data_IF_761978190149
#
_entry.id   IF_761978190149
#
_cell.length_a   1.000
_cell.length_b   1.000
_cell.length_c   1.000
_cell.angle_alpha   90.00
_cell.angle_beta   90.00
_cell.angle_gamma   90.00
#
_symmetry.space_group_name_H-M   'P 1'
#
loop_
_entity.id
_entity.type
_entity.pdbx_description
1 polymer ?
#
# COMPACT_ATOMS: atom_id res chain seq x y z
N UNK A 1 5.88 4.64 -18.12
CA UNK A 1 7.13 5.11 -17.03
C UNK A 1 7.34 3.77 -15.97
N UNK A 2 8.56 3.76 -15.26
CA UNK A 2 9.32 2.64 -14.35
C UNK A 2 8.89 3.13 -13.24
N UNK A 3 7.90 1.94 -12.40
CA UNK A 3 7.79 2.01 -11.34
C UNK A 3 8.89 2.53 -10.11
N UNK A 4 10.28 1.36 -10.23
CA UNK A 4 11.41 1.80 -9.63
C UNK A 4 12.05 2.90 -9.42
N UNK A 5 11.86 3.75 -11.05
CA UNK A 5 12.56 4.90 -11.07
C UNK A 5 11.15 6.18 -10.43
N UNK A 6 10.66 6.00 -10.63
CA UNK A 6 9.50 7.16 -9.86
C UNK A 6 9.74 6.72 -7.98
N UNK A 7 9.16 5.66 -7.54
CA UNK A 7 9.40 5.73 -6.07
C UNK A 7 11.06 6.08 -5.91
N UNK A 8 12.21 6.12 -6.11
CA UNK A 8 13.51 6.34 -6.12
C UNK A 8 13.43 7.58 -5.92
N UNK A 9 13.15 8.50 -7.14
CA UNK A 9 12.63 9.96 -7.42
C UNK A 9 12.05 10.65 -6.19
N UNK A 10 10.46 9.89 -5.74
CA UNK A 10 10.42 10.29 -5.15
C UNK A 10 10.91 10.34 -3.31
N UNK A 11 11.35 9.56 -3.41
CA UNK A 11 12.85 9.38 -2.23
C UNK A 11 13.46 10.85 -2.21
N UNK A 12 14.43 10.63 -3.44
CA UNK A 12 15.04 11.57 -3.77
C UNK A 12 15.24 13.12 -3.08
N UNK A 13 13.62 13.41 -3.58
CA UNK A 13 13.45 14.95 -4.02
C UNK A 13 12.58 14.97 -2.65
N UNK A 14 11.95 13.46 -1.08
CA UNK A 14 11.25 14.05 -0.46
C UNK A 14 9.77 14.43 -0.36
N UNK A 15 9.69 13.58 -1.52
CA UNK A 15 8.01 13.67 -2.33
C UNK A 15 7.97 11.96 -2.09
N UNK A 16 6.37 11.66 -1.84
CA UNK A 16 5.82 10.18 -2.07
C UNK A 16 5.14 9.77 -3.29
N UNK A 17 4.86 8.44 -3.42
CA UNK A 17 4.00 7.73 -3.94
C UNK A 17 2.50 7.79 -3.39
N UNK A 18 1.81 7.80 -3.78
CA UNK A 18 0.15 7.66 -3.04
C UNK A 18 0.27 6.57 -3.97
N UNK A 19 -0.71 5.47 -3.18
CA UNK A 19 -1.02 4.13 -3.59
C UNK A 19 -2.46 3.75 -3.32
N UNK A 20 -3.27 3.89 -3.96
CA UNK A 20 -4.74 3.63 -4.02
C UNK A 20 -5.43 2.59 -4.37
N UNK A 21 -5.80 1.65 -3.41
CA UNK A 21 -6.40 0.74 -3.01
C UNK A 21 -7.79 0.34 -3.86
N UNK A 22 -8.03 0.03 -4.84
CA UNK A 22 -9.40 0.00 -5.84
C UNK A 22 -10.16 -1.36 -5.03
N UNK A 23 -10.49 -2.12 -4.52
CA UNK A 23 -11.82 -3.48 -4.29
C UNK A 23 -12.72 -3.28 -4.97
N UNK A 24 -13.75 -1.92 -5.38
CA UNK A 24 -14.42 -1.93 -6.28
C UNK A 24 -14.29 -0.98 -7.51
N UNK A 25 -14.28 -2.13 -8.66
CA UNK A 25 -14.31 -1.77 -10.23
C UNK A 25 -14.34 -0.32 -10.08
N UNK A 26 -16.07 0.15 -10.48
CA UNK A 26 -16.48 1.38 -10.65
C UNK A 26 -15.34 2.64 -10.22
N UNK A 27 -14.90 2.09 -8.64
CA UNK A 27 -13.88 3.36 -8.19
C UNK A 27 -13.09 3.75 -9.18
N UNK A 28 -12.35 2.81 -10.05
CA UNK A 28 -10.92 2.93 -10.88
C UNK A 28 -10.89 4.08 -11.24
N UNK A 29 -12.48 4.26 -12.40
CA UNK A 29 -11.85 5.78 -13.61
C UNK A 29 -12.13 7.02 -12.35
N UNK A 30 -12.87 7.30 -11.44
CA UNK A 30 -12.86 8.84 -10.71
C UNK A 30 -11.24 8.93 -9.99
N UNK A 31 -10.96 7.79 -9.68
CA UNK A 31 -9.25 7.53 -9.16
C UNK A 31 -8.10 8.01 -10.10
N UNK A 32 -8.02 7.29 -10.96
CA UNK A 32 -6.99 8.18 -12.21
C UNK A 32 -7.81 9.47 -12.45
N UNK A 33 -8.69 9.14 -12.66
CA UNK A 33 -9.47 11.20 -13.38
C UNK A 33 -8.93 12.26 -11.72
N UNK A 34 -9.00 11.89 -10.73
CA UNK A 34 -8.78 12.60 -9.78
C UNK A 34 -6.74 12.57 -9.76
N UNK A 35 -5.97 11.77 -9.87
CA UNK A 35 -4.23 11.94 -9.81
C UNK A 35 -4.26 13.06 -11.49
N UNK A 36 -4.42 12.71 -12.24
CA UNK A 36 -4.42 13.67 -13.89
C UNK A 36 -4.80 14.94 -13.59
N UNK A 37 -6.34 14.90 -12.73
CA UNK A 37 -6.40 16.59 -13.10
C UNK A 37 -5.89 17.47 -11.63
N UNK A 38 -5.18 16.83 -10.55
CA UNK A 38 -3.94 16.90 -9.59
C UNK A 38 -2.71 17.40 -9.99
N UNK A 39 -2.67 16.67 -11.73
CA UNK A 39 -1.14 16.94 -11.79
C UNK A 39 -0.52 15.60 -11.21
N UNK A 40 -0.96 14.58 -10.58
CA UNK A 40 -0.22 13.43 -9.53
C UNK A 40 0.54 12.36 -10.24
N UNK A 41 1.46 11.99 -9.55
CA UNK A 41 1.77 10.32 -10.21
C UNK A 41 1.25 9.59 -8.82
N UNK A 42 0.60 8.75 -8.75
CA UNK A 42 0.16 7.06 -8.05
C UNK A 42 0.03 5.78 -8.32
N UNK A 43 0.14 5.32 -7.71
CA UNK A 43 0.20 3.86 -8.03
C UNK A 43 -1.92 3.47 -7.90
N UNK A 44 -2.00 2.49 -8.76
CA UNK A 44 -3.74 2.12 -8.85
C UNK A 44 -3.44 0.56 -8.25
N UNK A 45 -4.15 0.24 -7.29
CA UNK A 45 -3.50 -1.01 -6.89
C UNK A 45 -4.42 -2.10 -6.43
N UNK A 46 -4.27 -3.41 -6.53
CA UNK A 46 -5.42 -3.96 -5.84
C UNK A 46 -4.74 -5.05 -5.01
N UNK A 47 -5.21 -5.82 -3.97
CA UNK A 47 -4.63 -6.71 -2.88
C UNK A 47 -5.49 -8.12 -3.26
N UNK A 48 -4.61 -9.22 -2.95
CA UNK A 48 -5.57 -10.39 -3.10
C UNK A 48 -6.77 -10.61 -1.57
N UNK A 49 -6.37 -10.14 -1.03
CA UNK A 49 -8.05 -9.90 -0.32
C UNK A 49 -9.51 -9.00 -0.59
N UNK A 50 -8.63 -8.34 -2.20
CA UNK A 50 -9.83 -7.21 -2.46
C UNK A 50 -10.65 -8.55 -3.56
N UNK A 51 -10.02 -9.24 -4.56
CA UNK A 51 -10.70 -10.27 -4.89
C UNK A 51 -11.01 -11.53 -4.23
N UNK A 52 -10.99 -11.75 -2.79
CA UNK A 52 -11.47 -12.80 -2.27
C UNK A 52 -12.30 -12.07 -1.67
N UNK A 53 -12.77 -11.31 -0.84
CA UNK A 53 -13.75 -10.40 0.13
C UNK A 53 -13.81 -9.91 -0.30
N UNK A 54 -14.03 -8.68 -1.01
CA UNK A 54 -14.73 -7.55 -2.19
C UNK A 54 -14.97 -8.19 -3.73
N UNK A 55 -15.24 -6.69 -4.28
CA UNK A 55 -15.69 -7.33 -6.08
C UNK A 55 -14.49 -7.21 -6.67
N UNK A 56 -13.53 -7.45 -6.44
CA UNK A 56 -12.55 -7.01 -7.42
C UNK A 56 -12.24 -8.12 -8.80
N UNK A 57 -12.81 -9.08 -8.17
CA UNK A 57 -12.61 -10.29 -9.30
C UNK A 57 -11.62 -11.19 -9.38
N UNK A 58 -10.80 -10.25 -9.99
CA UNK A 58 -9.58 -11.34 -10.25
C UNK A 58 -8.22 -10.28 -10.70
N UNK A 59 -6.94 -10.40 -10.01
CA UNK A 59 -5.97 -9.77 -10.70
C UNK A 59 -5.99 -9.17 -12.35
N UNK A 60 -5.91 -10.35 -13.05
CA UNK A 60 -5.93 -10.18 -14.90
C UNK A 60 -7.59 -9.27 -14.94
N UNK A 61 -8.49 -9.47 -14.49
CA UNK A 61 -9.56 -8.64 -14.31
C UNK A 61 -9.14 -7.13 -14.62
N UNK A 62 -8.82 -6.79 -13.70
CA UNK A 62 -8.09 -5.32 -12.61
C UNK A 62 -7.07 -4.57 -13.67
N UNK A 63 -6.12 -5.63 -13.85
CA UNK A 63 -5.28 -5.42 -14.96
C UNK A 63 -5.94 -4.64 -16.53
N UNK A 64 -6.78 -5.89 -16.97
CA UNK A 64 -8.06 -5.40 -18.07
C UNK A 64 -8.49 -3.93 -17.83
N UNK A 65 -9.07 -3.90 -16.77
CA UNK A 65 -10.07 -2.58 -15.79
C UNK A 65 -9.24 -1.50 -16.40
N UNK A 66 -7.91 -1.42 -15.84
CA UNK A 66 -6.88 -0.36 -15.69
C UNK A 66 -6.94 -0.38 -16.91
N UNK A 67 -5.89 -1.11 -17.64
CA UNK A 67 -5.84 -0.76 -19.19
C UNK A 67 -6.50 -0.10 -19.75
N UNK A 68 -7.95 -0.02 -19.65
CA UNK A 68 -8.57 0.75 -20.38
C UNK A 68 -9.08 2.44 -19.83
N UNK A 69 -8.33 2.37 -18.47
CA UNK A 69 -8.61 3.99 -18.04
C UNK A 69 -6.88 4.67 -17.87
N UNK A 70 -5.80 4.05 -17.66
CA UNK A 70 -4.52 4.44 -17.19
C UNK A 70 -4.31 5.66 -17.94
N UNK A 71 -3.12 6.23 -17.39
CA UNK A 71 -2.56 7.52 -17.98
C UNK A 71 -1.32 7.66 -17.87
N UNK A 72 -0.65 6.90 -19.21
CA UNK A 72 0.63 7.30 -19.06
C UNK A 72 1.68 8.87 -18.71
N UNK A 73 2.22 8.54 -17.65
CA UNK A 73 3.00 9.77 -16.88
C UNK A 73 2.52 10.05 -15.65
N UNK A 74 1.15 9.49 -15.23
CA UNK A 74 0.33 9.47 -14.35
C UNK A 74 0.15 8.78 -12.70
N UNK A 75 0.02 7.65 -13.80
CA UNK A 75 -0.68 6.27 -12.83
C UNK A 75 0.31 4.96 -13.43
N UNK A 76 0.35 4.28 -12.23
CA UNK A 76 1.36 2.89 -12.32
C UNK A 76 0.20 1.55 -11.93
N UNK A 77 0.16 0.30 -12.35
CA UNK A 77 -0.31 -1.04 -11.73
C UNK A 77 0.42 -1.60 -10.52
N UNK A 78 -0.03 -1.87 -9.38
CA UNK A 78 0.56 -2.39 -8.62
C UNK A 78 0.01 -3.71 -8.17
N UNK A 79 0.17 -4.39 -7.60
CA UNK A 79 -0.30 -5.70 -7.01
C UNK A 79 0.43 -5.66 -6.06
N UNK A 80 -0.87 -5.34 -4.76
CA UNK A 80 -0.42 -5.36 -3.37
C UNK A 80 -0.78 -6.09 -2.90
N UNK A 81 0.07 -7.04 -1.34
CA UNK A 81 -0.30 -7.68 -0.64
C UNK A 81 -1.15 -9.00 -1.19
N UNK A 82 0.16 -9.91 -1.45
CA UNK A 82 0.16 -11.25 -1.50
C UNK A 82 1.22 -11.81 -0.44
N UNK A 83 -0.28 -12.31 0.56
CA UNK A 83 0.59 -13.17 1.56
C UNK A 83 0.86 -14.44 1.25
N UNK A 84 1.85 -14.97 2.05
CA UNK A 84 2.29 -16.51 2.18
C UNK A 84 1.41 -16.70 3.51
N UNK A 85 0.69 -16.54 4.15
CA UNK A 85 0.16 -16.77 5.83
C UNK A 85 -0.87 -15.76 5.37
N UNK A 86 -2.07 -16.31 4.70
CA UNK A 86 -3.19 -15.38 4.90
C UNK A 86 -4.37 -14.59 5.79
N UNK A 87 -5.23 -14.02 6.34
CA UNK A 87 -6.01 -12.75 7.25
C UNK A 87 -6.20 -13.80 8.11
N UNK A 88 -6.87 -15.48 7.39
CA UNK A 88 -7.75 -16.66 7.87
C UNK A 88 -6.20 -17.45 8.39
N UNK A 89 -5.27 -17.35 8.87
CA UNK A 89 -4.31 -18.46 8.98
C UNK A 89 -4.08 -19.27 7.59
N UNK A 90 -4.19 -18.84 6.06
CA UNK A 90 -3.91 -19.99 5.40
C UNK A 90 -2.79 -19.76 4.67
N UNK A 91 -2.43 -20.94 4.50
CA UNK A 91 -0.91 -21.18 3.26
C UNK A 91 -1.82 -20.74 2.21
N UNK A 92 -0.86 -19.61 1.61
CA UNK A 92 -1.10 -19.22 0.33
C UNK A 92 0.08 -20.00 -0.86
N UNK A 93 -0.72 -20.38 -1.97
CA UNK A 93 0.55 -20.29 -3.32
C UNK A 93 0.41 -19.45 -3.97
N UNK A 94 1.78 -18.32 -3.58
CA UNK A 94 2.01 -16.47 -4.06
C UNK A 94 2.63 -16.90 -5.20
N UNK A 95 3.39 -17.88 -5.57
CA UNK A 95 4.56 -18.27 -7.04
C UNK A 95 3.66 -17.50 -8.48
N UNK A 96 2.84 -18.36 -7.96
CA UNK A 96 1.98 -18.32 -9.04
C UNK A 96 1.20 -17.19 -9.22
N UNK A 97 0.41 -16.43 -8.24
CA UNK A 97 0.19 -15.58 -8.18
C UNK A 97 0.74 -14.20 -8.84
N UNK A 98 1.92 -14.06 -8.48
CA UNK A 98 3.02 -13.30 -8.82
C UNK A 98 3.37 -13.15 -10.35
N UNK A 99 3.63 -14.63 -11.17
CA UNK A 99 3.74 -14.75 -12.33
C UNK A 99 2.69 -14.44 -12.60
N UNK A 100 1.16 -14.57 -12.65
CA UNK A 100 0.27 -14.21 -13.22
C UNK A 100 -0.22 -12.72 -13.25
N UNK A 101 0.31 -12.15 -12.38
CA UNK A 101 0.75 -10.41 -12.34
C UNK A 101 1.40 -9.86 -13.51
N UNK A 102 3.12 -10.53 -13.10
CA UNK A 102 4.04 -10.44 -14.03
C UNK A 102 3.33 -10.28 -15.84
N UNK A 103 2.61 -11.64 -15.92
CA UNK A 103 2.16 -11.75 -16.84
C UNK A 103 0.70 -10.95 -17.61
N UNK A 104 0.05 -10.12 -16.35
CA UNK A 104 -0.73 -9.23 -17.05
C UNK A 104 -0.55 -8.24 -16.85
N UNK A 105 0.94 -7.73 -16.81
CA UNK A 105 1.05 -6.97 -16.84
C UNK A 105 1.26 -5.74 -15.31
N UNK A 106 1.40 -6.29 -14.55
CA UNK A 106 1.37 -5.17 -13.25
C UNK A 106 2.76 -5.04 -13.45
N UNK A 107 3.46 -3.61 -12.91
CA UNK A 107 4.63 -2.96 -13.03
C UNK A 107 5.18 -2.93 -11.70
N UNK A 108 4.57 -3.60 -10.84
CA UNK A 108 5.49 -3.90 -9.23
C UNK A 108 4.58 -4.54 -8.61
N UNK A 109 5.06 -5.77 -8.14
CA UNK A 109 4.73 -6.83 -7.00
C UNK A 109 5.19 -6.75 -5.69
N UNK A 110 4.09 -6.87 -4.76
CA UNK A 110 4.43 -7.04 -3.14
C UNK A 110 4.33 -8.88 -2.58
N UNK A 111 5.14 -9.34 -1.85
CA UNK A 111 4.34 -10.02 -1.60
C UNK A 111 4.53 -9.70 0.31
N UNK A 112 4.13 -10.29 1.05
CA UNK A 112 4.03 -9.92 2.93
C UNK A 112 4.00 -11.55 3.04
N UNK A 113 4.94 -11.62 3.63
CA UNK A 113 5.53 -12.91 4.58
C UNK A 113 5.71 -12.53 5.74
N UNK A 114 5.33 -11.47 6.32
CA UNK A 114 5.34 -10.34 7.63
C UNK A 114 4.97 -11.90 8.71
N UNK A 115 4.23 -12.51 8.23
CA UNK A 115 3.90 -13.42 9.51
C UNK A 115 4.78 -15.43 9.39
N UNK A 116 6.01 -15.26 9.13
CA UNK A 116 7.04 -15.96 8.91
C UNK A 116 8.22 -15.67 9.52
N UNK A 117 9.23 -16.05 10.09
CA UNK A 117 10.43 -15.68 10.71
C UNK A 117 10.95 -15.25 10.31
N UNK A 118 12.00 -14.58 10.60
CA UNK A 118 12.68 -13.35 9.32
C UNK A 118 13.24 -14.34 8.43
N UNK A 119 14.05 -15.82 8.59
CA UNK A 119 14.40 -16.20 7.48
C UNK A 119 13.43 -17.12 6.33
N UNK A 120 12.48 -17.56 6.73
CA UNK A 120 11.17 -17.62 6.21
C UNK A 120 10.69 -16.43 5.33
N UNK A 121 10.61 -15.63 5.68
CA UNK A 121 10.14 -14.26 4.94
C UNK A 121 11.49 -13.47 4.03
N UNK A 122 12.77 -13.60 4.17
CA UNK A 122 13.91 -13.46 3.63
C UNK A 122 13.41 -14.66 2.19
N UNK A 123 13.59 -15.53 2.66
CA UNK A 123 13.70 -16.66 1.68
C UNK A 123 12.07 -16.56 0.62
N UNK A 124 11.38 -16.00 0.85
CA UNK A 124 9.48 -15.97 0.37
C UNK A 124 10.15 -14.57 -0.45
N UNK A 125 10.41 -14.12 0.09
CA UNK A 125 10.78 -12.50 -0.74
C UNK A 125 11.79 -13.09 -1.67
N UNK A 126 12.82 -13.68 -1.71
CA UNK A 126 13.89 -13.64 -2.25
C UNK A 126 13.30 -14.41 -3.83
N UNK A 127 12.20 -15.70 -3.64
CA UNK A 127 11.55 -16.35 -4.67
C UNK A 127 10.84 -15.35 -5.32
N UNK A 128 10.18 -14.18 -4.52
CA UNK A 128 9.76 -13.84 -5.40
C UNK A 128 10.06 -12.56 -6.31
N UNK A 129 11.05 -12.08 -5.87
CA UNK A 129 12.32 -11.24 -6.54
C UNK A 129 12.96 -11.74 -7.37
N UNK A 130 13.49 -12.57 -7.31
CA UNK A 130 13.76 -13.78 -8.84
C UNK A 130 13.25 -13.69 -9.79
N UNK A 131 11.57 -13.88 -9.89
CA UNK A 131 10.65 -13.49 -10.68
C UNK A 131 10.52 -12.67 -11.64
N UNK A 132 10.26 -11.68 -10.19
CA UNK A 132 9.55 -10.12 -10.45
C UNK A 132 10.93 -9.63 -11.24
N UNK A 133 12.29 -9.61 -11.12
CA UNK A 133 13.50 -8.95 -11.69
C UNK A 133 13.34 -9.73 -12.67
N UNK A 134 13.61 -11.09 -12.88
CA UNK A 134 13.50 -11.31 -14.23
C UNK A 134 12.58 -11.01 -15.41
N UNK A 135 11.47 -10.26 -14.49
CA UNK A 135 10.63 -9.62 -15.77
C UNK A 135 11.13 -8.20 -15.56
N UNK A 136 12.11 -7.44 -15.14
CA UNK A 136 12.08 -6.34 -15.03
C UNK A 136 11.36 -5.14 -14.19
N UNK A 137 10.37 -5.69 -12.96
CA UNK A 137 9.93 -4.96 -12.09
C UNK A 137 10.47 -5.20 -10.65
N UNK A 138 10.09 -4.33 -10.13
CA UNK A 138 10.23 -4.46 -8.30
C UNK A 138 9.09 -4.78 -7.87
N UNK A 139 10.24 -5.31 -6.49
CA UNK A 139 9.41 -6.01 -5.71
C UNK A 139 9.37 -5.17 -4.20
N UNK A 140 7.73 -5.03 -3.52
CA UNK A 140 7.63 -4.17 -2.48
C UNK A 140 7.80 -5.62 -1.51
N UNK A 141 7.92 -5.77 -0.09
CA UNK A 141 8.17 -6.66 0.89
C UNK A 141 7.66 -5.92 2.30
N UNK A 142 7.21 -6.64 3.34
CA UNK A 142 6.56 -6.13 4.35
C UNK A 142 8.00 -6.82 5.48
N UNK A 143 8.30 -6.34 6.72
CA UNK A 143 8.76 -6.40 7.47
C UNK A 143 8.49 -5.93 9.12
N UNK A 144 8.75 -6.23 10.09
CA UNK A 144 7.17 -6.55 11.39
C UNK A 144 5.74 -6.31 11.24
N UNK A 145 4.87 -6.30 11.93
CA UNK A 145 3.68 -6.34 12.26
C UNK A 145 2.70 -5.00 12.08
N UNK A 146 2.11 -4.97 10.87
CA UNK A 146 1.36 -3.54 11.17
C UNK A 146 -0.17 -4.27 11.22
N UNK A 147 -0.31 -3.83 12.42
CA UNK A 147 -1.41 -4.52 13.24
C UNK A 147 -3.06 -3.51 12.68
N UNK A 148 -3.74 -4.88 13.12
CA UNK A 148 -5.19 -3.84 12.49
C UNK A 148 -6.24 -4.93 11.54
N UNK A 149 -5.88 -5.89 11.10
CA UNK A 149 -6.54 -7.49 10.85
C UNK A 149 -6.63 -8.56 11.14
N UNK A 150 -5.94 -7.65 12.86
CA UNK A 150 -6.55 -9.47 13.37
C UNK A 150 -8.01 -9.25 13.50
N UNK A 151 -8.92 -11.13 13.82
CA UNK A 151 -10.55 -10.92 14.10
C UNK A 151 -10.52 -11.61 15.51
N UNK A 152 -9.46 -10.96 16.26
CA UNK A 152 -9.15 -11.60 18.22
C UNK A 152 -10.01 -10.14 18.90
N UNK A 153 -10.83 -10.87 19.86
CA UNK A 153 -11.19 -10.19 20.58
C UNK A 153 -10.35 -9.72 22.11
N UNK A 154 -9.20 -9.86 21.77
CA UNK A 154 -8.36 -9.41 22.42
C UNK A 154 -7.29 -8.20 22.10
N UNK A 155 -7.48 -7.52 21.31
CA UNK A 155 -6.51 -6.59 20.68
C UNK A 155 -5.96 -6.03 21.75
N UNK A 156 -4.74 -5.41 21.62
CA UNK A 156 -3.91 -5.09 22.45
C UNK A 156 -4.21 -3.28 22.31
N UNK A 157 -4.32 -2.81 23.53
CA UNK A 157 -4.69 -1.08 22.86
C UNK A 157 -3.74 -0.53 22.38
N UNK A 158 -3.91 0.18 21.03
CA UNK A 158 -3.40 1.19 20.41
C UNK A 158 -1.90 2.03 21.00
N UNK A 159 -2.19 2.49 22.29
CA UNK A 159 -1.36 3.20 23.11
C UNK A 159 -0.42 2.33 23.79
N UNK A 160 -0.70 1.11 23.91
CA UNK A 160 0.22 0.19 24.65
C UNK A 160 1.24 -0.47 23.18
N UNK A 161 0.57 -0.85 22.31
CA UNK A 161 1.54 -1.42 21.01
C UNK A 161 2.31 -0.14 20.85
N UNK A 162 2.31 1.34 20.74
CA UNK A 162 2.92 2.58 20.18
C UNK A 162 3.86 2.57 21.73
N UNK A 163 3.47 2.61 22.65
CA UNK A 163 4.40 2.74 24.02
C UNK A 163 5.42 1.61 23.96
N UNK A 164 5.46 0.27 23.59
CA UNK A 164 6.39 -0.83 24.02
C UNK A 164 6.60 -1.08 22.45
N UNK A 165 6.27 -0.36 20.95
CA UNK A 165 7.25 -0.81 19.77
C UNK A 165 6.54 -2.22 19.29
N UNK A 166 5.27 -2.83 19.90
CA UNK A 166 4.81 -4.01 19.69
C UNK A 166 4.68 -3.91 17.96
N UNK A 167 5.87 -4.90 17.26
CA UNK A 167 5.66 -5.55 15.90
C UNK A 167 6.43 -4.41 15.19
N UNK A 168 7.00 -3.32 16.08
CA UNK A 168 7.93 -2.45 15.32
C UNK A 168 8.87 -3.21 14.60
N UNK A 169 9.09 -2.72 13.12
CA UNK A 169 10.56 -2.98 12.26
C UNK A 169 11.65 -2.48 13.05
N UNK A 170 12.37 -3.53 13.66
CA UNK A 170 13.80 -3.44 14.08
C UNK A 170 15.05 -3.05 12.97
N UNK A 171 16.16 -1.89 13.44
CA UNK A 171 16.95 -1.56 11.88
C UNK A 171 17.87 -3.07 11.92
N UNK A 172 18.57 -3.86 13.08
CA UNK A 172 18.99 -4.98 12.21
C UNK A 172 18.81 -6.33 11.63
N UNK A 173 17.00 -6.03 11.92
CA UNK A 173 16.98 -7.39 10.95
C UNK A 173 16.27 -6.37 10.07
N UNK A 174 16.06 -5.35 9.94
CA UNK A 174 15.96 -4.74 8.53
C UNK A 174 17.04 -4.87 7.22
N UNK A 175 17.51 -4.48 8.08
CA UNK A 175 19.55 -4.82 7.22
C UNK A 175 19.82 -6.25 6.85
N UNK A 176 19.47 -6.96 7.64
CA UNK A 176 19.21 -8.80 7.42
C UNK A 176 18.50 -8.71 6.38
N UNK A 177 17.34 -8.36 6.41
CA UNK A 177 15.79 -8.71 5.08
C UNK A 177 16.61 -7.75 3.92
N UNK A 178 17.09 -7.24 4.14
CA UNK A 178 17.13 -6.10 2.78
C UNK A 178 18.61 -6.58 1.88
N UNK A 179 19.21 -7.28 2.46
CA UNK A 179 20.61 -7.86 2.04
C UNK A 179 20.30 -9.44 1.65
N UNK A 180 19.19 -9.96 2.45
CA UNK A 180 18.63 -11.31 2.25
C UNK A 180 18.15 -11.47 0.66
N UNK A 181 16.82 -10.52 0.98
CA UNK A 181 15.76 -10.85 -0.14
C UNK A 181 15.67 -10.17 -1.25
N UNK A 182 16.58 -9.33 -1.28
CA UNK A 182 16.93 -8.43 -2.66
C UNK A 182 15.19 -7.67 -2.99
N UNK A 183 14.69 -7.36 -2.17
CA UNK A 183 13.18 -6.05 -2.39
C UNK A 183 13.87 -5.03 -2.58
N UNK A 184 12.94 -4.11 -3.59
CA UNK A 184 12.91 -2.75 -4.20
C UNK A 184 12.72 -1.91 -3.13
N UNK A 185 11.58 -1.82 -2.06
CA UNK A 185 10.62 -1.25 -1.24
C UNK A 185 11.02 -2.09 0.06
N UNK A 186 10.36 -1.42 0.77
CA UNK A 186 10.22 -2.03 2.07
C UNK A 186 9.04 -1.40 3.04
N UNK A 187 7.93 -1.85 3.06
CA UNK A 187 6.91 -1.85 3.70
C UNK A 187 7.20 -1.49 5.44
N UNK A 188 7.18 -1.27 5.89
CA UNK A 188 8.09 -0.87 7.63
C UNK A 188 6.51 -0.51 8.58
N UNK A 189 7.07 -1.22 9.69
CA UNK A 189 6.09 -1.07 11.04
C UNK A 189 6.44 0.13 11.60
N UNK A 190 5.75 0.97 12.11
CA UNK A 190 5.98 2.26 12.64
C UNK A 190 5.05 2.78 13.58
N UNK A 191 3.91 1.88 13.72
CA UNK A 191 2.98 3.22 14.37
C UNK A 191 1.58 2.37 13.59
N UNK A 192 1.75 2.85 12.56
CA UNK A 192 0.31 2.99 11.90
C UNK A 192 -0.27 1.29 11.99
N UNK A 193 -1.60 1.56 11.35
CA UNK A 193 -2.44 0.75 12.01
C UNK A 193 -3.54 -0.07 10.28
N UNK A 194 -3.43 -1.03 10.27
CA UNK A 194 -4.79 -1.28 8.99
C UNK A 194 -5.89 -0.96 9.33
N UNK A 195 -6.98 -1.02 8.38
CA UNK A 195 -8.04 -0.58 8.72
C UNK A 195 -8.82 -2.07 8.53
N UNK A 196 -9.91 -2.09 9.75
CA UNK A 196 -10.43 -3.48 9.97
C UNK A 196 -11.02 -3.99 8.61
N UNK A 197 -11.47 -5.38 8.41
CA UNK A 197 -11.91 -5.97 7.30
C UNK A 197 -13.42 -6.88 7.41
N UNK A 198 -13.14 -6.93 9.29
CA UNK A 198 -14.54 -8.24 9.40
C UNK A 198 -15.57 -7.28 9.22
N UNK A 199 -16.81 -7.61 9.16
CA UNK A 199 -17.90 -7.45 8.41
C UNK A 199 -18.34 -6.05 9.30
N UNK A 200 -18.07 -6.65 10.56
CA UNK A 200 -18.87 -5.94 11.81
C UNK A 200 -18.09 -4.48 12.62
N UNK A 201 -16.97 -4.55 12.01
CA UNK A 201 -15.98 -3.57 12.18
C UNK A 201 -15.45 -2.73 11.17
N UNK A 202 -15.88 -2.63 9.90
CA UNK A 202 -15.18 -2.34 8.78
C UNK A 202 -15.87 -1.01 8.51
N UNK A 203 -16.80 -0.23 9.21
CA UNK A 203 -17.50 1.06 8.97
C UNK A 203 -16.97 1.90 10.77
N UNK A 204 -16.33 0.96 11.39
CA UNK A 204 -15.49 1.62 12.30
C UNK A 204 -14.62 3.06 12.14
N UNK A 205 -14.78 3.80 12.93
CA UNK A 205 -13.47 5.10 12.76
C UNK A 205 -12.02 3.96 13.18
N UNK A 206 -11.14 4.01 12.50
CA UNK A 206 -10.04 4.31 12.98
C UNK A 206 -9.21 4.77 13.86
N UNK A 207 -8.47 4.61 14.58
CA UNK A 207 -7.71 4.85 16.23
C UNK A 207 -6.80 6.01 15.44
N UNK A 208 -6.82 7.28 15.52
CA UNK A 208 -5.95 8.44 15.32
C UNK A 208 -4.29 7.54 15.52
N UNK A 209 -3.53 7.04 14.53
CA UNK A 209 -2.50 6.71 14.47
C UNK A 209 -1.35 7.92 14.55
N UNK A 210 -0.65 7.46 15.37
CA UNK A 210 0.79 8.10 15.15
C UNK A 210 2.17 7.49 14.78
N UNK A 211 3.16 8.27 13.99
CA UNK A 211 4.48 7.36 13.99
C UNK A 211 5.78 7.53 14.32
N UNK A 212 6.50 6.88 14.46
CA UNK A 212 7.70 7.47 15.39
C UNK A 212 8.32 7.34 14.30
N UNK A 213 8.51 8.93 13.99
CA UNK A 213 9.71 9.17 13.03
C UNK A 213 10.77 9.20 13.39
N UNK A 214 11.75 8.74 14.26
CA UNK A 214 12.77 8.51 14.67
C UNK A 214 12.86 7.40 14.24
N UNK A 215 12.09 6.01 14.10
CA UNK A 215 12.54 4.75 13.88
C UNK A 215 12.70 5.35 12.01
N UNK A 216 11.65 5.35 11.42
CA UNK A 216 11.38 5.87 10.45
C UNK A 216 12.61 6.11 9.84
N UNK A 217 14.04 7.24 10.48
CA UNK A 217 15.20 8.28 9.77
C UNK A 217 15.96 7.10 10.49
N UNK A 218 16.04 6.67 11.45
CA UNK A 218 16.89 5.16 11.86
C UNK A 218 16.87 4.27 10.52
N UNK A 219 15.94 3.80 9.57
CA UNK A 219 15.65 2.75 9.32
C UNK A 219 15.78 3.60 7.80
N UNK A 220 15.99 4.68 7.64
CA UNK A 220 16.47 5.18 6.36
C UNK A 220 17.87 5.40 5.99
N UNK A 221 18.63 5.45 7.44
CA UNK A 221 19.65 5.69 7.50
C UNK A 221 20.56 4.38 7.18
N UNK A 222 19.94 3.44 7.66
CA UNK A 222 20.31 1.89 7.74
C UNK A 222 20.52 1.38 6.43
N UNK A 223 19.24 1.58 5.50
CA UNK A 223 18.62 1.21 4.33
C UNK A 223 18.91 1.92 3.17
N UNK A 224 19.33 1.59 1.76
CA UNK A 224 19.35 2.14 0.91
C UNK A 224 18.69 2.40 -0.21
N UNK A 225 17.12 1.68 0.49
CA UNK A 225 16.21 1.64 -0.35
C UNK A 225 14.90 2.60 0.21
N UNK A 226 13.97 2.97 -0.74
CA UNK A 226 13.37 3.73 -0.34
C UNK A 226 11.82 2.57 0.92
N UNK A 227 11.24 3.55 1.88
CA UNK A 227 10.49 3.11 2.79
C UNK A 227 9.25 3.15 2.13
N UNK A 228 8.21 2.09 2.64
CA UNK A 228 6.80 2.30 2.05
C UNK A 228 5.77 2.42 3.60
N UNK A 229 4.52 2.97 3.31
CA UNK A 229 4.22 2.93 4.58
C UNK A 229 2.32 2.71 4.07
N UNK A 230 2.28 1.50 4.83
CA UNK A 230 0.76 0.49 5.08
C UNK A 230 -0.03 1.35 6.10
N UNK A 231 -1.44 1.26 5.82
CA UNK A 231 -2.08 1.90 6.95
C UNK A 231 -2.25 3.23 7.03
N UNK A 232 -1.80 4.16 5.72
CA UNK A 232 -2.39 5.46 5.82
C UNK A 232 -3.07 6.25 6.19
N UNK A 233 -4.58 5.53 5.89
CA UNK A 233 -5.84 5.83 6.15
C UNK A 233 -5.48 6.06 8.00
N UNK A 234 -6.39 7.23 8.12
CA UNK A 234 -6.67 7.59 10.17
C UNK A 234 -4.54 7.95 10.80
N UNK A 235 -3.91 8.45 9.68
CA UNK A 235 -2.48 8.79 10.65
C UNK A 235 -3.15 10.74 10.66
N UNK A 236 -2.28 11.05 11.70
CA UNK A 236 -2.34 12.56 11.91
C UNK A 236 -1.60 13.48 10.71
N UNK A 237 -2.00 14.35 10.15
CA UNK A 237 -1.63 14.68 8.88
C UNK A 237 -0.13 15.54 9.04
N UNK A 238 0.32 15.82 10.44
CA UNK A 238 1.75 16.14 10.92
C UNK A 238 2.42 14.89 10.97
N UNK A 239 2.23 13.92 11.13
CA UNK A 239 2.98 12.62 10.58
C UNK A 239 3.21 12.26 9.43
N UNK A 240 2.36 12.20 8.41
CA UNK A 240 2.28 11.99 7.34
C UNK A 240 3.51 12.80 6.61
N UNK A 241 3.53 14.05 6.76
CA UNK A 241 4.77 15.05 6.46
C UNK A 241 5.94 14.90 6.84
N UNK A 242 5.95 14.58 8.01
CA UNK A 242 7.15 14.71 8.84
C UNK A 242 7.87 12.91 8.69
N UNK A 243 6.82 11.95 8.70
CA UNK A 243 7.39 10.62 7.53
C UNK A 243 7.92 10.28 6.14
N UNK A 244 7.53 11.38 5.64
CA UNK A 244 7.47 11.32 3.98
C UNK A 244 9.20 12.37 4.47
N UNK A 245 9.35 12.79 5.27
CA UNK A 245 10.85 13.80 5.09
C UNK A 245 11.47 12.65 5.99
N UNK A 246 11.15 11.74 6.17
CA UNK A 246 12.11 10.87 7.43
C UNK A 246 12.19 10.03 6.02
N UNK A 247 12.17 9.74 5.36
CA UNK A 247 12.18 8.46 4.27
C UNK A 247 11.12 7.67 3.89
N UNK A 248 9.91 8.35 3.91
CA UNK A 248 8.83 7.59 3.37
C UNK A 248 8.56 7.84 1.89
N UNK A 249 8.49 7.29 0.84
CA UNK A 249 8.64 7.33 -0.59
C UNK A 249 6.78 6.73 -1.65
N UNK A 250 6.42 5.89 -0.56
CA UNK A 250 5.16 5.56 -1.05
C UNK A 250 4.12 5.37 0.48
N UNK A 251 3.48 5.15 -0.01
CA UNK A 251 2.08 5.36 1.08
C UNK A 251 0.92 4.42 0.75
N UNK A 252 0.49 3.70 1.24
CA UNK A 252 -1.16 2.75 0.85
C UNK A 252 -2.43 3.74 1.69
N UNK A 253 -2.95 3.92 1.06
CA UNK A 253 -4.25 4.17 1.54
C UNK A 253 -5.75 3.65 0.82
N UNK A 254 -6.37 2.96 1.40
CA UNK A 254 -7.53 2.15 0.88
C UNK A 254 -8.85 2.59 1.45
N UNK A 255 -9.11 2.47 2.98
CA UNK A 255 -10.07 2.99 3.70
C UNK A 255 -10.91 4.49 3.86
N UNK A 256 -9.81 5.38 3.42
CA UNK A 256 -10.30 6.91 2.60
C UNK A 256 -10.96 6.83 1.53
N UNK A 257 -11.11 6.29 0.69
CA UNK A 257 -11.78 5.73 -0.72
C UNK A 257 -12.23 4.96 -0.56
N UNK A 258 -12.57 3.47 0.05
CA UNK A 258 -13.34 2.66 0.02
C UNK A 258 -14.65 2.88 0.82
N UNK A 259 -14.78 3.53 1.51
CA UNK A 259 -15.77 4.05 3.18
C UNK A 259 -16.45 5.46 2.29
N UNK A 260 -16.24 6.44 1.36
CA UNK A 260 -17.28 6.87 0.99
C UNK A 260 -17.94 6.22 -0.13
N UNK A 261 -17.21 5.55 -1.48
CA UNK A 261 -17.51 4.94 -1.62
C UNK A 261 -19.05 4.14 -0.99
N UNK A 262 -19.03 3.00 -0.58
CA UNK A 262 -19.77 2.34 0.05
C UNK A 262 -21.10 2.65 0.85
N UNK A 263 -20.41 3.95 1.63
CA UNK A 263 -21.81 5.00 1.98
C UNK A 263 -22.31 5.81 1.36
N UNK A 264 -22.32 6.36 0.04
CA UNK A 264 -22.83 6.71 -1.09
C UNK A 264 -23.74 5.72 -1.82
N UNK A 265 -22.87 4.39 -1.68
CA UNK A 265 -24.61 3.57 -2.40
C UNK A 265 -25.08 3.04 -1.71
N UNK A 266 -24.72 2.74 -0.24
CA UNK A 266 -26.20 2.50 0.77
C UNK A 266 -26.76 3.74 0.54
N UNK A 267 -26.49 5.27 0.67
CA UNK A 267 -27.54 6.43 1.16
C UNK A 267 -28.54 6.09 -0.13
N UNK A 268 -27.88 6.08 -1.58
CA UNK A 268 -28.53 6.58 -2.55
C UNK A 268 -28.74 4.97 -3.94
N UNK A 269 -28.42 4.38 -3.61
CA UNK A 269 -28.07 3.20 -4.35
C UNK A 269 -27.83 3.43 -5.49
N UNK A 270 -26.62 4.62 -6.12
CA UNK A 270 -26.57 5.18 -7.37
C UNK A 270 -24.70 4.87 -7.61
N UNK A 271 -24.51 4.56 -8.58
CA UNK A 271 -23.00 4.04 -8.56
C UNK A 271 -21.99 5.76 -9.26
N UNK A 272 -22.84 6.40 -10.45
CA UNK A 272 -22.36 7.78 -10.27
C UNK A 272 -22.18 8.57 -9.24
N UNK A 273 -23.06 8.56 -8.57
CA UNK A 273 -23.20 9.61 -6.91
C UNK A 273 -21.79 8.94 -5.91
N UNK A 274 -22.10 7.84 -5.89
CA UNK A 274 -20.75 6.61 -5.34
C UNK A 274 -19.44 7.30 -6.01
N UNK A 275 -19.23 7.62 -6.96
CA UNK A 275 -17.89 7.73 -7.80
C UNK A 275 -17.52 9.43 -7.83
N UNK A 276 -18.62 9.81 -8.01
CA UNK A 276 -18.24 11.43 -7.61
C UNK A 276 -17.54 11.46 -6.12
N UNK A 277 -18.29 10.88 -5.45
CA UNK A 277 -17.86 11.28 -3.73
C UNK A 277 -16.02 10.06 -3.41
N UNK A 278 -15.87 9.39 -4.66
CA UNK A 278 -14.59 8.68 -4.46
C UNK A 278 -13.57 9.98 -4.98
N UNK A 279 -13.93 10.28 -6.46
CA UNK A 279 -13.53 11.41 -6.82
C UNK A 279 -12.78 12.60 -5.87
N UNK A 280 -14.14 12.86 -5.59
CA UNK A 280 -13.59 14.28 -4.63
C UNK A 280 -12.79 14.19 -3.38
N UNK A 281 -12.95 12.30 -2.94
CA UNK A 281 -11.99 11.96 -1.25
C UNK A 281 -10.66 11.57 -2.50
N UNK A 282 -10.39 11.51 -3.60
CA UNK A 282 -9.27 10.94 -4.12
C UNK A 282 -8.01 12.46 -3.95
N UNK A 283 -9.55 13.43 -4.67
CA UNK A 283 -8.09 14.70 -4.81
C UNK A 283 -7.99 15.43 -3.67
N UNK A 284 -8.88 15.47 -2.71
CA UNK A 284 -8.56 15.84 -0.91
C UNK A 284 -7.53 15.16 -0.39
N UNK A 285 -7.48 13.76 -0.95
CA UNK A 285 -6.05 13.16 -0.38
C UNK A 285 -5.18 13.48 -1.06
N UNK A 286 -5.11 13.84 -2.43
CA UNK A 286 -3.65 13.62 -3.50
C UNK A 286 -3.35 15.47 -2.60
N UNK A 287 -3.88 16.29 -2.44
CA UNK A 287 -4.22 17.85 -2.06
C UNK A 287 -3.45 18.00 -0.71
N UNK A 288 -4.23 18.11 0.39
CA UNK A 288 -4.42 18.20 1.74
C UNK A 288 -4.22 17.50 2.35
N UNK A 289 -3.62 16.23 2.15
CA UNK A 289 -3.13 15.12 2.98
C UNK A 289 -2.22 14.25 2.62
N UNK A 290 -1.64 14.26 1.28
CA UNK A 290 -0.37 13.58 0.73
C UNK A 290 0.38 14.46 0.30
N UNK A 291 -0.23 16.01 -0.09
CA UNK A 291 0.78 17.16 -1.17
C UNK A 291 0.97 16.62 -2.11
N UNK A 292 0.94 15.84 -3.03
CA UNK A 292 1.23 15.47 -4.32
C UNK A 292 0.85 15.84 -5.02
N UNK A 293 -0.18 17.43 -5.21
CA UNK A 293 -1.08 17.81 -6.41
C UNK A 293 0.58 18.46 -7.45
N UNK A 294 0.73 18.07 -8.41
CA UNK A 294 1.64 18.69 -9.72
C UNK A 294 3.04 18.24 -9.46
N UNK A 295 3.01 17.10 -8.84
CA UNK A 295 4.54 16.02 -8.90
C UNK A 295 4.73 15.58 -10.07
N UNK A 296 3.86 15.30 -10.93
CA UNK A 296 3.97 14.65 -12.35
C UNK A 296 5.41 15.15 -12.68
N UNK A 297 5.34 16.32 -12.77
CA UNK A 297 6.81 17.41 -13.54
C UNK A 297 8.29 16.59 -12.85
N UNK A 298 7.92 16.21 -11.84
CA UNK A 298 9.56 15.59 -11.21
C UNK A 298 9.30 14.26 -11.02
N UNK A 299 8.66 13.63 -10.90
CA UNK A 299 8.72 12.11 -10.94
C UNK A 299 8.63 11.28 -12.41
N UNK A 300 8.12 11.88 -13.33
CA UNK A 300 8.19 10.97 -14.17
C UNK A 300 9.43 11.91 -15.51
#
# INVERSE_FOLDING_TARGET
MNAKQVVRKALENGLVVPAFNVPYPPMLKPIVQAIVDEDSVAMVQIARLEWEKFEAVSLEHFAGEYAKVAVEGHTLLHLDHVPVIDEDHLEVDYLPLIERAVAAGYQSVMIDASRLDLAGNIAATRAVADIAHGAGIPVEAELGAVMGHETSQQAVPYEEIFARKLGFTEVDEALEFVKGSACDWLSVAVGSVHGAIADNLKDRKKPSARLDIERIAQLRRALNIPLVLHGGSGIENDYITRAIRAGIAKINVATELRQPYERALREKDDVEYARERVYTRCRELIRDFLHTAGDAKVLC
#
